data_IF_185496658775
#
_entry.id   IF_185496658775
#
_cell.length_a   1.000
_cell.length_b   1.000
_cell.length_c   1.000
_cell.angle_alpha   90.00
_cell.angle_beta   90.00
_cell.angle_gamma   90.00
#
_symmetry.space_group_name_H-M   'P 1'
#
loop_
_entity.id
_entity.type
_entity.pdbx_description
1 polymer ?
#
# COMPACT_ATOMS: atom_id res chain seq x y z
N UNK A 1 -13.98 -20.02 -10.69
CA UNK A 1 -14.31 -18.67 -10.29
C UNK A 1 -13.50 -17.75 -11.05
N UNK A 2 -13.82 -16.46 -11.19
CA UNK A 2 -12.91 -15.45 -11.09
C UNK A 2 -13.04 -14.64 -9.82
N UNK A 3 -11.85 -14.36 -9.38
CA UNK A 3 -11.54 -13.78 -8.26
C UNK A 3 -11.52 -12.17 -8.46
N UNK A 4 -12.91 -11.68 -7.46
CA UNK A 4 -13.36 -10.54 -6.96
C UNK A 4 -12.41 -10.09 -5.62
N UNK A 5 -11.66 -8.54 -6.22
CA UNK A 5 -11.04 -7.53 -5.10
C UNK A 5 -12.44 -7.24 -4.03
N UNK A 6 -11.63 -7.06 -2.69
CA UNK A 6 -12.90 -6.52 -2.06
C UNK A 6 -12.73 -5.02 -2.45
N UNK A 7 -13.66 -5.00 -1.81
CA UNK A 7 -14.14 -3.30 -1.88
C UNK A 7 -13.59 -2.49 -0.73
N UNK A 8 -12.79 -1.14 -1.25
CA UNK A 8 -12.09 -0.50 -0.60
C UNK A 8 -12.12 -0.05 0.77
N UNK A 9 -13.43 -0.18 1.09
CA UNK A 9 -13.96 -0.01 2.93
C UNK A 9 -13.60 -1.36 3.76
N UNK A 10 -13.90 -2.48 2.74
CA UNK A 10 -13.09 -3.55 3.54
C UNK A 10 -11.56 -4.11 3.65
N UNK A 11 -10.53 -3.57 2.20
CA UNK A 11 -9.52 -3.48 2.68
C UNK A 11 -9.06 -2.18 3.54
N UNK A 12 -9.37 -1.22 3.80
CA UNK A 12 -9.39 0.05 5.11
C UNK A 12 -9.49 -0.82 6.10
N UNK A 13 -10.71 -1.80 6.15
CA UNK A 13 -10.45 -2.17 7.74
C UNK A 13 -9.80 -3.19 8.02
N UNK A 14 -9.48 -4.14 7.02
CA UNK A 14 -8.56 -4.98 7.26
C UNK A 14 -7.03 -4.56 7.97
N UNK A 15 -6.81 -3.31 7.18
CA UNK A 15 -5.22 -2.21 8.03
C UNK A 15 -5.83 -1.46 9.50
N UNK A 16 -6.92 -0.90 9.36
CA UNK A 16 -7.22 -0.38 10.60
C UNK A 16 -7.66 -1.44 11.92
N UNK A 17 -7.51 -2.84 11.53
CA UNK A 17 -7.86 -3.62 12.35
C UNK A 17 -6.32 -4.32 12.73
N UNK A 18 -5.37 -4.13 12.32
CA UNK A 18 -4.04 -4.45 12.12
C UNK A 18 -3.18 -3.43 11.52
N UNK A 19 -2.44 -2.23 12.07
CA UNK A 19 -2.41 -1.21 11.57
C UNK A 19 -0.91 -1.81 10.56
N UNK A 20 -0.02 -2.50 11.35
CA UNK A 20 0.82 -2.85 10.53
C UNK A 20 1.27 -3.94 9.37
N UNK A 21 1.36 -3.30 8.04
CA UNK A 21 1.41 -3.88 6.76
C UNK A 21 2.41 -4.41 6.51
N UNK A 22 2.52 -5.56 5.94
CA UNK A 22 4.25 -6.33 5.29
C UNK A 22 4.70 -5.86 3.99
N UNK A 23 5.78 -4.62 3.69
CA UNK A 23 6.49 -4.53 2.71
C UNK A 23 7.63 -5.04 1.93
N UNK A 24 7.20 -5.50 0.84
CA UNK A 24 8.28 -6.65 0.92
C UNK A 24 9.19 -5.93 -0.82
N UNK A 25 10.50 -6.28 -0.54
CA UNK A 25 11.17 -6.03 -1.42
C UNK A 25 11.97 -6.98 -2.07
N UNK A 26 11.92 -8.17 -1.41
CA UNK A 26 12.50 -9.46 -1.84
C UNK A 26 12.08 -10.51 -1.63
N UNK A 27 11.72 -11.38 -2.72
CA UNK A 27 10.87 -12.54 -2.85
C UNK A 27 11.53 -13.64 -1.63
N UNK A 28 12.19 -13.90 -0.48
CA UNK A 28 12.95 -14.17 0.22
C UNK A 28 12.07 -13.64 1.44
N UNK A 29 11.56 -12.74 1.66
CA UNK A 29 10.66 -12.30 2.94
C UNK A 29 8.83 -12.85 2.70
N UNK A 30 8.61 -13.19 1.59
CA UNK A 30 7.10 -13.74 1.49
C UNK A 30 7.03 -14.54 2.32
N UNK A 31 7.35 -15.67 2.75
CA UNK A 31 7.17 -16.82 3.86
C UNK A 31 6.96 -16.26 4.96
N UNK A 32 7.83 -14.99 5.40
CA UNK A 32 7.62 -14.71 6.79
C UNK A 32 6.36 -13.66 6.48
N UNK A 33 5.92 -12.59 5.59
CA UNK A 33 5.05 -12.46 5.40
C UNK A 33 3.64 -12.74 5.56
N UNK A 34 3.44 -14.20 5.11
CA UNK A 34 2.55 -14.67 5.23
C UNK A 34 2.57 -15.62 6.61
N UNK A 35 3.36 -15.93 7.52
CA UNK A 35 3.28 -16.31 8.45
C UNK A 35 3.03 -15.14 9.82
N UNK A 36 3.06 -13.57 9.35
CA UNK A 36 2.95 -12.72 10.27
C UNK A 36 1.21 -12.19 10.49
N UNK A 37 1.44 -11.01 11.33
CA UNK A 37 0.12 -10.96 11.56
C UNK A 37 -0.35 -10.20 10.67
N UNK A 38 0.60 -8.96 9.93
CA UNK A 38 0.51 -8.25 9.28
C UNK A 38 -0.85 -9.09 7.85
N UNK A 39 -1.93 -7.79 7.34
CA UNK A 39 -3.25 -8.11 6.98
C UNK A 39 -3.13 -8.14 5.59
N UNK A 40 -1.84 -7.40 4.83
CA UNK A 40 -1.59 -6.70 3.79
C UNK A 40 -0.42 -7.17 3.31
N UNK A 41 0.07 -7.45 2.25
CA UNK A 41 1.32 -7.96 1.39
C UNK A 41 1.49 -7.00 0.62
N UNK A 42 2.57 -5.91 0.70
CA UNK A 42 2.86 -4.73 -0.35
C UNK A 42 3.92 -5.03 -0.95
N UNK A 43 3.36 -5.42 -2.29
CA UNK A 43 4.58 -6.23 -3.26
C UNK A 43 5.20 -5.09 -4.03
N UNK A 44 6.46 -4.46 -3.07
CA UNK A 44 6.90 -2.92 -4.02
C UNK A 44 7.72 -3.49 -5.24
N UNK A 45 8.76 -4.92 -5.52
CA UNK A 45 9.49 -4.93 -6.50
C UNK A 45 8.54 -6.62 -6.82
N UNK A 46 8.85 -7.05 -8.13
CA UNK A 46 8.41 -7.73 -8.79
C UNK A 46 8.79 -8.54 -10.07
N UNK A 47 8.10 -9.34 -10.70
CA UNK A 47 8.33 -9.37 -12.43
C UNK A 47 6.89 -10.17 -12.33
N UNK A 48 5.76 -9.54 -13.14
CA UNK A 48 4.91 -10.10 -14.50
C UNK A 48 4.38 -11.33 -14.18
N UNK A 49 5.88 -12.22 -14.71
CA UNK A 49 5.99 -13.44 -15.36
C UNK A 49 5.45 -14.32 -13.90
N UNK A 50 5.92 -14.21 -12.59
CA UNK A 50 5.88 -14.54 -11.55
C UNK A 50 5.10 -14.10 -10.61
N UNK A 51 3.89 -13.20 -10.95
CA UNK A 51 3.27 -12.58 -10.00
C UNK A 51 1.93 -13.18 -9.35
N UNK A 52 1.71 -13.81 -10.39
CA UNK A 52 0.22 -14.56 -10.46
C UNK A 52 0.34 -15.67 -9.10
N UNK A 53 1.23 -16.63 -9.35
CA UNK A 53 1.23 -17.66 -8.13
C UNK A 53 1.56 -16.60 -6.63
N UNK A 54 1.98 -15.83 -6.62
CA UNK A 54 2.66 -14.92 -5.26
C UNK A 54 1.42 -13.89 -4.83
N UNK A 55 0.35 -13.81 -5.92
CA UNK A 55 -0.92 -13.53 -5.41
C UNK A 55 -1.82 -14.54 -4.97
N UNK A 56 -1.92 -15.56 -5.47
CA UNK A 56 -2.65 -16.93 -4.72
C UNK A 56 -1.89 -17.27 -3.45
N UNK A 57 -0.39 -17.26 -3.59
CA UNK A 57 -0.20 -17.75 -2.05
C UNK A 57 -0.62 -16.89 -0.74
N UNK A 58 -0.68 -15.56 -1.24
CA UNK A 58 -1.00 -14.77 -0.46
C UNK A 58 -2.30 -14.67 0.29
N UNK A 59 -3.41 -14.79 -0.95
CA UNK A 59 -4.66 -15.12 -0.53
C UNK A 59 -5.11 -16.54 0.08
N UNK A 60 -4.18 -17.28 -0.15
CA UNK A 60 -4.50 -18.85 0.45
C UNK A 60 -4.36 -18.88 2.01
N UNK A 61 -3.54 -17.38 2.11
CA UNK A 61 -2.68 -17.12 3.51
C UNK A 61 -4.15 -16.19 4.16
N UNK A 62 -5.06 -15.96 3.66
CA UNK A 62 -6.12 -14.96 4.11
C UNK A 62 -5.87 -13.69 4.24
N UNK A 63 -4.47 -13.33 3.23
CA UNK A 63 -3.99 -11.86 3.63
C UNK A 63 -4.47 -11.48 2.34
N UNK A 64 -4.21 -9.89 2.21
CA UNK A 64 -4.79 -9.10 0.80
C UNK A 64 -3.24 -8.17 0.13
N UNK A 65 -3.49 -8.37 -1.35
CA UNK A 65 -1.88 -7.93 -1.63
C UNK A 65 -2.28 -6.62 -2.19
N UNK A 66 -1.00 -5.61 -2.20
CA UNK A 66 -0.89 -4.55 -2.98
C UNK A 66 0.23 -4.59 -3.66
N UNK A 67 0.04 -4.22 -4.96
CA UNK A 67 1.23 -4.31 -6.04
C UNK A 67 1.58 -2.95 -6.07
N UNK A 68 2.67 -2.51 -6.31
CA UNK A 68 3.46 -0.95 -7.23
C UNK A 68 3.90 -1.25 -7.80
N UNK A 69 2.80 -0.66 -9.25
CA UNK A 69 2.63 -0.61 -10.76
C UNK A 69 4.07 -0.08 -11.04
N UNK A 70 4.28 0.77 -10.75
CA UNK A 70 5.97 1.36 -11.22
C UNK A 70 7.29 0.71 -10.89
N UNK A 71 7.34 -0.57 -10.58
CA UNK A 71 8.26 -1.03 -9.61
C UNK A 71 8.12 -3.05 -10.48
N UNK A 72 6.95 -3.18 -10.64
CA UNK A 72 7.07 -4.52 -11.20
C UNK A 72 7.41 -4.72 -12.79
N UNK A 73 8.85 -5.17 -12.89
CA UNK A 73 9.09 -5.43 -14.11
C UNK A 73 8.44 -6.46 -15.06
N UNK A 74 8.17 -5.75 -16.46
CA UNK A 74 7.75 -6.78 -17.16
C UNK A 74 5.99 -5.97 -17.77
N UNK A 75 5.56 -4.93 -16.78
CA UNK A 75 4.18 -4.60 -16.72
C UNK A 75 4.52 -3.11 -16.57
N UNK A 76 3.67 -2.06 -17.86
CA UNK A 76 3.57 -0.88 -17.52
C UNK A 76 3.15 -0.34 -16.92
N UNK A 77 3.16 0.62 -16.14
CA UNK A 77 2.24 1.66 -15.09
C UNK A 77 1.12 2.45 -15.64
N UNK A 78 0.38 1.64 -16.65
CA UNK A 78 -0.62 2.43 -18.13
C UNK A 78 -1.94 1.50 -17.39
N UNK A 79 -3.02 2.18 -18.27
CA UNK A 79 -4.24 1.40 -18.05
C UNK A 79 -4.39 -0.13 -18.38
N UNK A 80 -3.61 -0.61 -19.24
CA UNK A 80 -3.31 -1.96 -19.81
C UNK A 80 -2.60 -2.79 -18.63
N UNK A 81 -1.38 -2.38 -17.95
CA UNK A 81 -1.19 -3.01 -17.13
C UNK A 81 -1.61 -2.62 -15.61
N UNK A 82 -2.68 -1.80 -15.38
CA UNK A 82 -3.92 -1.85 -14.30
C UNK A 82 -4.54 -3.33 -14.97
N UNK A 83 -5.19 -3.21 -15.88
CA UNK A 83 -6.25 -4.58 -16.30
C UNK A 83 -5.73 -5.46 -16.32
N UNK A 84 -3.87 -5.17 -16.43
CA UNK A 84 -3.88 -7.13 -16.27
C UNK A 84 -3.22 -7.34 -14.81
N UNK A 85 -2.92 -6.31 -13.56
CA UNK A 85 -3.17 -7.02 -12.45
C UNK A 85 -4.44 -6.92 -12.09
N UNK A 86 -5.71 -6.49 -12.55
CA UNK A 86 -6.46 -7.09 -12.00
C UNK A 86 -7.36 -8.40 -12.42
N UNK A 87 -6.73 -8.89 -13.90
CA UNK A 87 -7.14 -10.23 -14.33
C UNK A 87 -5.57 -10.76 -13.19
N UNK A 88 -4.79 -10.62 -12.65
CA UNK A 88 -4.09 -11.27 -11.79
C UNK A 88 -4.62 -11.23 -10.44
N UNK A 89 -5.56 -10.59 -10.20
CA UNK A 89 -6.62 -10.89 -9.11
C UNK A 89 -5.78 -10.04 -7.64
N UNK A 90 -4.94 -9.16 -7.92
CA UNK A 90 -4.61 -7.72 -7.35
C UNK A 90 -5.94 -7.33 -6.43
N UNK A 91 -5.57 -7.25 -4.75
CA UNK A 91 -6.51 -6.40 -4.42
C UNK A 91 -6.43 -4.67 -4.27
N UNK A 92 -5.10 -4.13 -4.13
CA UNK A 92 -4.54 -3.25 -4.05
C UNK A 92 -3.64 -2.49 -5.20
N UNK A 93 -3.57 -1.44 -6.15
CA UNK A 93 -2.23 -1.01 -7.31
C UNK A 93 -1.61 0.42 -6.41
N UNK A 94 -0.92 0.50 -6.06
CA UNK A 94 0.06 1.79 -5.54
C UNK A 94 0.62 2.13 -6.51
N UNK A 95 0.36 3.48 -6.88
CA UNK A 95 1.20 4.38 -7.64
C UNK A 95 1.64 5.24 -7.31
N UNK A 96 3.02 5.85 -8.08
CA UNK A 96 3.07 7.35 -7.59
C UNK A 96 2.39 8.51 -9.28
N UNK A 97 1.81 7.70 -10.28
CA UNK A 97 0.96 8.14 -11.03
C UNK A 97 -0.45 8.89 -11.13
N UNK A 98 -0.21 9.68 -10.64
CA UNK A 98 -1.59 9.73 -9.88
C UNK A 98 -2.90 9.60 -11.28
N UNK A 99 -2.41 9.77 -12.33
CA UNK A 99 -3.79 9.76 -13.69
C UNK A 99 -4.20 7.99 -13.28
N UNK A 100 -2.96 7.34 -12.93
CA UNK A 100 -3.69 5.89 -12.99
C UNK A 100 -5.12 5.79 -11.89
N UNK A 101 -5.07 6.31 -10.90
CA UNK A 101 -5.77 6.02 -10.03
C UNK A 101 -7.48 5.91 -10.12
N UNK A 102 -8.38 6.52 -11.25
CA UNK A 102 -9.26 6.16 -11.88
C UNK A 102 -9.78 5.10 -12.08
N UNK A 103 -8.46 4.34 -13.47
CA UNK A 103 -8.66 3.36 -13.83
C UNK A 103 -8.18 2.16 -13.08
N UNK A 104 -7.81 2.40 -11.97
CA UNK A 104 -7.48 1.23 -10.72
C UNK A 104 -8.94 0.61 -10.25
N UNK A 105 -9.65 2.28 -9.76
CA UNK A 105 -10.88 1.78 -8.63
C UNK A 105 -11.82 1.58 -10.26
N UNK A 106 -12.15 1.78 -11.26
CA UNK A 106 -12.73 1.29 -11.98
C UNK A 106 -12.86 -0.30 -12.70
N UNK A 107 -11.34 -0.59 -12.43
CA UNK A 107 -11.24 -2.04 -12.19
C UNK A 107 -11.39 -3.02 -11.09
N UNK A 108 -12.21 -2.44 -10.14
CA UNK A 108 -12.35 -2.98 -8.61
C UNK A 108 -11.25 -3.14 -7.65
N UNK A 109 -10.19 -2.52 -8.04
CA UNK A 109 -9.39 -2.84 -7.35
C UNK A 109 -9.21 -1.21 -6.01
N UNK A 110 -8.69 -1.32 -5.14
CA UNK A 110 -8.40 -0.50 -4.34
C UNK A 110 -7.27 0.59 -4.92
N UNK A 111 -7.47 2.13 -5.15
CA UNK A 111 -6.10 2.83 -5.49
C UNK A 111 -5.28 3.77 -4.18
N UNK A 112 -4.52 3.10 -4.65
CA UNK A 112 -3.30 4.13 -3.59
C UNK A 112 -2.32 4.80 -4.11
N UNK A 113 -2.83 6.43 -3.62
CA UNK A 113 -1.89 7.01 -4.49
C UNK A 113 -0.10 7.33 -3.69
N UNK A 114 0.85 7.47 -4.01
CA UNK A 114 1.85 6.90 -3.16
C UNK A 114 3.13 8.32 -3.64
N UNK A 115 3.24 9.39 -2.62
CA UNK A 115 3.35 10.65 -2.42
C UNK A 115 4.59 10.47 -1.76
N UNK A 116 5.71 11.15 -2.58
CA UNK A 116 7.34 11.22 -2.17
C UNK A 116 7.30 12.97 -1.46
N UNK A 117 7.76 13.31 -0.36
CA UNK A 117 7.62 14.64 0.43
C UNK A 117 8.97 14.55 1.01
N UNK A 118 9.95 15.46 0.45
CA UNK A 118 10.82 15.26 0.39
C UNK A 118 11.43 17.07 1.18
N UNK A 119 10.70 18.02 0.81
CA UNK A 119 10.72 19.30 1.27
C UNK A 119 9.22 19.95 1.97
N UNK A 120 8.99 21.21 2.64
CA UNK A 120 7.66 21.48 2.47
C UNK A 120 7.90 22.04 1.52
N UNK A 121 7.78 22.38 1.01
CA UNK A 121 7.12 23.17 -0.77
C UNK A 121 6.67 22.40 -1.27
N UNK A 122 6.80 21.08 -1.15
CA UNK A 122 6.00 20.28 -2.07
C UNK A 122 4.66 20.10 -1.39
N UNK A 123 3.88 20.11 -0.02
CA UNK A 123 3.45 19.80 1.02
C UNK A 123 1.69 20.38 -0.39
N UNK A 124 1.48 21.41 -0.98
CA UNK A 124 0.44 21.84 -1.69
C UNK A 124 -0.10 21.47 -2.72
N UNK A 125 1.37 21.23 -3.46
CA UNK A 125 1.77 20.28 -4.46
C UNK A 125 1.08 18.66 -4.16
N UNK A 126 1.58 18.22 -3.22
CA UNK A 126 0.94 16.78 -2.94
C UNK A 126 -0.69 16.71 -2.43
N UNK A 127 -1.42 18.07 -1.65
CA UNK A 127 -2.39 18.05 -1.62
C UNK A 127 -3.52 18.16 -2.85
N UNK A 128 -3.34 19.44 -3.61
CA UNK A 128 -4.06 19.62 -5.01
C UNK A 128 -3.79 18.30 -6.09
N UNK A 129 -2.37 17.07 -5.93
CA UNK A 129 -2.67 15.98 -6.13
C UNK A 129 -3.52 15.10 -6.11
N UNK A 130 -3.45 14.60 -4.79
CA UNK A 130 -4.81 13.90 -3.90
C UNK A 130 -6.15 13.92 -4.76
N UNK A 131 -6.70 15.51 -4.27
CA UNK A 131 -7.85 16.22 -4.79
C UNK A 131 -7.94 15.64 -5.78
N UNK A 132 -6.91 15.66 -6.93
CA UNK A 132 -6.95 15.43 -8.60
C UNK A 132 -7.09 14.25 -8.91
N UNK A 133 -6.40 13.09 -8.31
CA UNK A 133 -6.38 11.93 -8.71
C UNK A 133 -7.25 10.86 -7.83
N UNK A 134 -8.22 11.93 -6.73
CA UNK A 134 -9.32 11.34 -5.88
C UNK A 134 -8.81 9.30 -5.38
N UNK A 135 -7.42 9.41 -4.90
CA UNK A 135 -7.24 7.52 -4.84
C UNK A 135 -8.27 7.14 -3.64
N UNK A 136 -8.12 5.98 -3.14
CA UNK A 136 -9.26 5.50 -1.88
C UNK A 136 -8.03 5.68 -0.75
N UNK A 137 -6.63 5.98 -0.47
CA UNK A 137 -5.75 5.75 0.33
C UNK A 137 -4.68 6.58 -0.37
N UNK A 138 -3.83 7.38 0.03
CA UNK A 138 -2.49 7.91 0.07
C UNK A 138 -1.84 7.39 0.95
N UNK A 139 -0.41 7.09 0.66
CA UNK A 139 0.63 6.23 0.82
C UNK A 139 1.70 7.41 0.93
N UNK A 140 2.42 8.00 2.00
CA UNK A 140 3.23 9.48 2.44
C UNK A 140 4.37 8.32 2.50
N UNK A 141 5.84 8.91 1.79
CA UNK A 141 6.99 8.56 2.02
C UNK A 141 7.82 9.53 1.89
N UNK A 142 8.98 9.74 2.84
CA UNK A 142 9.21 8.42 3.83
C UNK A 142 8.22 9.12 5.25
N UNK A 143 7.27 7.65 5.79
CA UNK A 143 6.60 7.79 6.46
C UNK A 143 7.33 8.14 8.01
N UNK A 144 8.66 7.81 8.17
CA UNK A 144 9.11 8.51 9.77
C UNK A 144 9.33 9.57 9.72
N UNK A 145 8.52 10.80 8.93
CA UNK A 145 8.50 12.25 8.82
C UNK A 145 6.62 12.68 8.90
N UNK A 146 6.00 11.60 8.33
CA UNK A 146 4.74 12.02 8.90
C UNK A 146 3.86 12.54 10.12
N UNK A 147 4.55 12.04 11.40
CA UNK A 147 4.03 12.93 12.70
C UNK A 147 4.27 14.30 12.62
N UNK A 148 5.80 14.65 12.02
CA UNK A 148 5.70 16.08 11.94
C UNK A 148 5.19 17.06 10.81
N UNK A 149 4.65 16.61 10.05
CA UNK A 149 3.88 17.49 8.86
C UNK A 149 2.22 17.18 8.77
N UNK A 150 1.79 16.23 9.66
CA UNK A 150 0.25 15.98 10.02
C UNK A 150 -0.26 17.30 10.01
N UNK A 151 0.13 17.69 11.01
CA UNK A 151 -0.72 19.19 11.57
C UNK A 151 -0.36 20.49 10.05
N UNK A 152 0.24 20.14 9.42
CA UNK A 152 0.66 20.90 8.03
C UNK A 152 -0.24 20.57 7.22
N UNK A 153 -0.67 19.45 7.01
CA UNK A 153 -1.56 19.08 6.35
C UNK A 153 -3.59 19.10 6.33
N UNK A 154 -4.15 19.55 5.90
CA UNK A 154 -5.80 19.47 6.03
C UNK A 154 -6.33 18.29 6.15
N UNK A 155 -7.34 17.91 7.08
CA UNK A 155 -7.56 16.93 7.11
C UNK A 155 -7.80 16.34 5.95
N UNK A 156 -7.50 15.16 5.41
CA UNK A 156 -7.25 14.22 4.11
C UNK A 156 -8.85 13.85 4.09
N UNK A 157 -9.28 13.82 3.08
CA UNK A 157 -10.99 13.02 2.72
C UNK A 157 -10.76 11.60 3.03
N UNK A 158 -9.34 11.26 2.66
CA UNK A 158 -9.33 9.68 2.43
C UNK A 158 -7.81 9.27 3.29
N UNK A 159 -7.75 8.15 3.81
CA UNK A 159 -6.93 7.27 4.44
C UNK A 159 -5.78 7.42 4.24
N UNK A 160 -4.65 7.40 5.32
CA UNK A 160 -3.05 8.04 5.09
C UNK A 160 -2.25 6.95 5.70
N UNK A 161 -1.54 5.66 4.34
CA UNK A 161 -0.41 5.40 4.90
C UNK A 161 0.95 5.60 4.91
N UNK A 162 1.72 5.85 6.24
CA UNK A 162 3.13 6.29 6.60
C UNK A 162 3.76 4.86 6.14
N UNK A 163 4.83 5.30 5.05
CA UNK A 163 5.55 4.14 4.58
C UNK A 163 7.43 4.81 4.64
N UNK A 164 7.91 4.00 4.58
CA UNK A 164 9.38 4.29 4.43
C UNK A 164 10.12 4.90 5.79
N UNK A 165 11.73 3.77 6.18
CA UNK A 165 11.93 4.22 7.49
C UNK A 165 11.09 4.32 8.66
N UNK A 166 10.76 3.50 8.41
CA UNK A 166 9.57 2.51 9.77
C UNK A 166 10.47 1.57 10.10
N UNK A 167 11.02 1.55 11.10
CA UNK A 167 11.90 0.44 11.92
C UNK A 167 11.30 -0.05 13.08
N UNK A 168 11.07 0.95 14.03
CA UNK A 168 10.89 0.89 15.69
C UNK A 168 9.08 0.63 15.84
N UNK A 169 8.57 -0.03 16.94
CA UNK A 169 7.51 0.15 17.73
C UNK A 169 7.48 1.43 18.00
N UNK A 170 7.95 2.39 17.92
CA UNK A 170 8.38 3.82 18.19
C UNK A 170 7.62 4.74 16.91
N UNK A 171 8.19 4.18 15.82
CA UNK A 171 7.95 4.91 14.20
C UNK A 171 6.54 4.71 14.21
N UNK A 172 5.88 3.14 14.36
CA UNK A 172 4.37 2.78 14.54
C UNK A 172 3.52 3.66 14.51
N UNK A 173 3.79 3.70 16.35
CA UNK A 173 3.11 4.67 17.43
C UNK A 173 2.64 5.78 17.11
N UNK A 174 4.82 6.48 16.80
CA UNK A 174 4.12 8.01 16.57
C UNK A 174 3.47 8.15 15.18
N UNK A 175 3.59 7.48 14.33
CA UNK A 175 2.54 7.74 12.47
C UNK A 175 1.38 7.44 12.90
N UNK A 176 0.42 6.33 14.04
CA UNK A 176 -0.70 6.33 14.19
C UNK A 176 -1.49 7.40 15.38
N UNK A 177 -0.53 7.63 15.80
CA UNK A 177 -0.79 9.05 16.97
C UNK A 177 -1.22 10.12 16.43
N UNK A 178 -0.27 9.89 15.52
CA UNK A 178 -0.51 11.70 14.46
C UNK A 178 -1.59 11.43 12.75
N UNK A 179 -2.28 10.14 13.24
CA UNK A 179 -3.41 10.08 12.50
C UNK A 179 -3.32 9.26 11.15
N UNK A 180 -2.09 8.35 10.98
CA UNK A 180 -2.21 7.48 10.14
C UNK A 180 -3.14 6.33 10.12
N UNK A 181 -3.63 5.86 8.98
CA UNK A 181 -4.41 4.24 9.48
C UNK A 181 -3.76 3.06 9.77
N UNK A 182 -2.08 3.45 8.97
CA UNK A 182 -1.48 2.25 9.48
C UNK A 182 -0.35 2.58 8.92
N UNK A 183 0.46 1.94 8.99
CA UNK A 183 1.96 1.78 8.27
C UNK A 183 2.26 1.11 7.26
N UNK A 184 3.75 0.82 6.39
CA UNK A 184 4.00 0.07 5.44
C UNK A 184 5.51 -0.18 5.30
N UNK A 185 5.67 -1.53 6.26
CA UNK A 185 7.21 -1.19 6.32
C UNK A 185 7.54 -2.67 5.82
N UNK A 186 9.33 -2.61 5.43
CA UNK A 186 10.20 -3.97 5.26
C UNK A 186 10.59 -4.28 7.02
N UNK A 187 10.91 -3.82 7.86
CA UNK A 187 11.23 -4.33 8.92
C UNK A 187 10.35 -5.56 9.52
N UNK A 188 10.90 -6.57 8.84
CA UNK A 188 10.18 -7.87 9.36
C UNK A 188 9.85 -8.32 10.64
N UNK A 189 10.62 -8.01 11.82
CA UNK A 189 10.18 -7.61 13.00
C UNK A 189 8.76 -6.66 13.82
N UNK A 190 8.92 -6.03 12.79
CA UNK A 190 7.50 -5.20 13.24
C UNK A 190 5.92 -6.01 12.40
N UNK A 191 6.39 -6.67 11.80
CA UNK A 191 5.02 -7.54 10.93
C UNK A 191 3.99 -8.41 12.12
N UNK A 192 4.57 -8.64 13.12
CA UNK A 192 4.43 -9.39 14.15
C UNK A 192 3.93 -11.18 13.83
N UNK A 193 3.72 -12.19 15.01
CA UNK A 193 4.08 -13.50 14.35
C UNK A 193 2.42 -13.45 14.97
N UNK A 194 1.82 -14.40 13.85
CA UNK A 194 0.29 -15.51 13.89
C UNK A 194 1.16 -15.96 15.35
N UNK A 195 0.24 -15.85 17.21
CA UNK A 195 0.81 -16.62 17.76
C UNK A 195 0.44 -18.28 17.86
N UNK A 196 1.37 -19.37 18.16
CA UNK A 196 0.78 -20.27 18.25
C UNK A 196 0.17 -20.37 19.57
#
# INVERSE_FOLDING_TARGET
MSYSPPEAATFIARIAAEPCCAAITSPEHLDRALGSRAPVVFLLRGNGLTLVPVVHRIHDAGKLVAVHADLVGGIRPDRSGVGWLAAAGVDAVISSHGQLMAAIRSDGMTAIHRLLLVRRSQLDSAISAITRSAPNIVEILPGVIFPAIADMMPPFSVPVLAGGFIRTERDVQASLTAGALGVTTSSTALWGTNGA
#
